data_IF_390035065211
#
_entry.id   IF_390035065211
#
_cell.length_a   1.000
_cell.length_b   1.000
_cell.length_c   1.000
_cell.angle_alpha   90.00
_cell.angle_beta   90.00
_cell.angle_gamma   90.00
#
_symmetry.space_group_name_H-M   'P 1'
#
loop_
_entity.id
_entity.type
_entity.pdbx_description
1 polymer ?
#
# COMPACT_ATOMS: atom_id res chain seq x y z
N UNK A 1 24.10 -25.20 6.22
CA UNK A 1 22.70 -25.63 6.65
C UNK A 1 21.84 -26.05 5.45
N UNK A 2 21.06 -27.76 5.38
CA UNK A 2 20.26 -27.78 4.32
C UNK A 2 19.60 -26.63 3.94
N UNK A 3 19.73 -26.66 2.52
CA UNK A 3 18.93 -25.85 1.65
C UNK A 3 17.89 -25.79 1.39
N UNK A 4 16.59 -25.12 2.07
CA UNK A 4 15.25 -25.00 2.00
C UNK A 4 14.00 -24.41 1.09
N UNK A 5 13.27 -24.66 0.30
CA UNK A 5 12.70 -23.45 -0.68
C UNK A 5 11.29 -22.97 0.06
N UNK A 6 11.42 -21.83 -0.15
CA UNK A 6 10.14 -20.92 0.44
C UNK A 6 9.62 -20.31 -0.73
N UNK A 7 8.01 -20.07 -0.50
CA UNK A 7 7.18 -19.90 -1.09
C UNK A 7 5.98 -18.69 -0.45
N UNK A 8 6.26 -17.41 -1.02
CA UNK A 8 4.90 -16.69 -0.31
C UNK A 8 4.07 -15.97 -1.13
N UNK A 9 2.78 -16.80 -0.91
CA UNK A 9 1.72 -16.23 -1.42
C UNK A 9 1.21 -14.70 -0.78
N UNK A 10 1.41 -13.59 -1.45
CA UNK A 10 1.28 -12.31 -0.90
C UNK A 10 -0.10 -11.75 -1.29
N UNK A 11 -1.31 -11.64 -0.09
CA UNK A 11 -2.07 -10.93 -0.71
C UNK A 11 -2.67 -9.55 -0.13
N UNK A 12 -3.19 -8.41 -0.79
CA UNK A 12 -3.61 -7.49 0.16
C UNK A 12 -2.51 -6.18 -0.87
N UNK A 13 -2.20 -5.75 0.25
CA UNK A 13 -1.14 -4.24 -0.36
C UNK A 13 -0.39 -4.11 0.14
N UNK A 14 0.34 -2.85 -0.32
CA UNK A 14 1.71 -2.48 -0.66
C UNK A 14 2.80 -2.63 0.74
N UNK A 15 1.70 -2.32 1.73
CA UNK A 15 2.25 -2.69 3.46
C UNK A 15 2.65 -4.33 3.66
N UNK A 16 1.87 -5.57 2.64
CA UNK A 16 2.06 -7.01 2.78
C UNK A 16 3.28 -7.36 1.84
N UNK A 17 3.25 -6.48 0.57
CA UNK A 17 4.32 -6.55 -0.73
C UNK A 17 5.86 -6.28 0.56
N UNK A 18 5.89 -5.85 1.23
CA UNK A 18 6.95 -5.14 2.22
C UNK A 18 6.93 -6.28 3.46
N UNK A 19 6.28 -6.78 4.21
CA UNK A 19 5.92 -7.63 5.08
C UNK A 19 6.51 -8.80 4.60
N UNK A 20 5.82 -9.68 3.43
CA UNK A 20 6.87 -10.86 2.43
C UNK A 20 8.40 -10.57 2.27
N UNK A 21 8.78 -9.28 1.76
CA UNK A 21 10.21 -8.61 1.70
C UNK A 21 11.07 -9.16 3.17
N UNK A 22 10.38 -8.14 3.92
CA UNK A 22 10.67 -9.30 5.20
C UNK A 22 11.12 -10.17 6.18
N UNK A 23 10.08 -11.16 5.32
CA UNK A 23 9.87 -12.26 6.10
C UNK A 23 11.28 -12.97 5.27
N UNK A 24 11.20 -12.63 4.15
CA UNK A 24 12.28 -12.92 3.24
C UNK A 24 13.57 -13.03 3.46
N UNK A 25 14.00 -12.14 3.81
CA UNK A 25 15.65 -11.43 4.38
C UNK A 25 15.39 -12.10 5.68
N UNK A 26 14.78 -12.43 6.83
CA UNK A 26 14.62 -13.24 8.28
C UNK A 26 15.21 -14.27 7.56
N UNK A 27 14.63 -14.95 6.93
CA UNK A 27 14.41 -16.24 6.57
C UNK A 27 15.94 -16.99 5.35
N UNK A 28 16.16 -15.84 4.57
CA UNK A 28 17.43 -16.11 4.26
C UNK A 28 18.94 -16.62 5.34
N UNK A 29 19.27 -16.38 6.56
CA UNK A 29 19.93 -16.55 6.72
C UNK A 29 19.90 -18.27 7.62
N UNK A 30 18.37 -18.14 7.63
CA UNK A 30 18.01 -19.88 8.16
C UNK A 30 18.14 -20.42 6.94
N UNK A 31 18.60 -20.63 5.76
CA UNK A 31 18.55 -21.23 4.48
C UNK A 31 17.77 -21.61 3.75
N UNK A 32 16.66 -20.65 3.93
CA UNK A 32 15.30 -20.74 2.92
C UNK A 32 15.98 -20.04 1.78
N UNK A 33 15.23 -20.47 0.74
CA UNK A 33 15.74 -19.33 -0.20
C UNK A 33 14.49 -19.21 -1.45
N UNK A 34 14.29 -18.31 -2.46
CA UNK A 34 12.36 -18.47 -2.77
C UNK A 34 12.15 -19.25 -4.14
N UNK A 35 11.34 -20.19 -4.06
CA UNK A 35 10.86 -20.75 -5.51
C UNK A 35 9.52 -20.23 -5.76
N UNK A 36 9.40 -20.45 -7.22
CA UNK A 36 8.44 -20.21 -8.23
C UNK A 36 7.17 -21.11 -7.97
N UNK A 37 7.49 -22.30 -7.11
CA UNK A 37 6.80 -23.29 -7.20
C UNK A 37 6.15 -23.57 -6.11
N UNK A 38 4.93 -23.01 -5.51
CA UNK A 38 4.12 -23.39 -4.10
C UNK A 38 4.23 -24.79 -3.97
N UNK A 39 4.31 -25.97 -4.73
CA UNK A 39 4.08 -27.67 -4.58
C UNK A 39 5.27 -28.13 -4.03
N UNK A 40 6.22 -27.66 -4.57
CA UNK A 40 7.61 -27.52 -4.39
C UNK A 40 8.49 -26.77 -3.01
N UNK A 41 7.73 -26.41 -2.52
CA UNK A 41 8.32 -25.72 -1.48
C UNK A 41 8.00 -26.42 0.02
N UNK A 42 9.49 -26.41 0.65
CA UNK A 42 9.49 -26.58 2.08
C UNK A 42 8.80 -25.97 3.00
N UNK A 43 9.27 -24.50 2.94
CA UNK A 43 7.72 -23.56 3.50
C UNK A 43 6.92 -22.96 2.76
N UNK A 44 5.69 -23.05 2.95
CA UNK A 44 4.69 -21.90 2.35
C UNK A 44 4.42 -21.20 3.00
N UNK A 45 4.33 -19.71 2.87
CA UNK A 45 3.55 -18.65 3.54
C UNK A 45 2.39 -17.86 2.98
N UNK A 46 1.15 -17.85 3.32
CA UNK A 46 0.44 -17.27 3.42
C UNK A 46 0.96 -15.83 3.82
N UNK A 47 0.81 -14.51 3.43
CA UNK A 47 1.19 -13.22 4.04
C UNK A 47 -0.54 -12.47 3.24
N UNK A 48 -1.50 -12.30 4.51
CA UNK A 48 -2.97 -12.03 4.24
C UNK A 48 -3.41 -10.84 4.45
N UNK A 49 -4.38 -10.10 4.29
CA UNK A 49 -4.68 -8.67 4.40
C UNK A 49 -6.31 -9.21 4.47
N UNK A 50 -7.01 -8.20 5.83
CA UNK A 50 -8.34 -8.10 5.85
C UNK A 50 -9.32 -7.58 5.38
N UNK A 51 -8.46 -6.38 4.99
CA UNK A 51 -9.13 -5.13 4.01
C UNK A 51 -10.47 -5.57 2.97
N UNK A 52 -9.93 -5.98 1.82
CA UNK A 52 -10.17 -6.69 1.20
C UNK A 52 -11.88 -7.71 1.11
N UNK A 53 -12.84 -7.20 0.69
CA UNK A 53 -13.64 -8.80 0.17
C UNK A 53 -13.60 -9.80 0.05
N UNK A 54 -13.96 -10.76 0.84
CA UNK A 54 -13.69 -12.33 0.08
C UNK A 54 -12.26 -12.40 0.84
N UNK A 55 -10.89 -11.60 0.85
CA UNK A 55 -9.38 -12.10 1.28
C UNK A 55 -9.64 -13.40 2.26
N UNK A 56 -10.08 -13.28 3.62
CA UNK A 56 -10.48 -14.45 4.26
C UNK A 56 -11.08 -15.80 3.28
N UNK A 57 -11.57 -15.78 2.61
CA UNK A 57 -11.99 -16.80 1.80
C UNK A 57 -11.01 -17.08 1.15
N UNK A 58 -10.36 -16.55 0.34
CA UNK A 58 -9.60 -16.92 -1.19
C UNK A 58 -7.65 -17.66 0.06
N UNK A 59 -7.48 -17.49 1.06
CA UNK A 59 -6.65 -17.81 2.57
C UNK A 59 -7.56 -19.42 2.49
N UNK A 60 -7.99 -19.48 2.79
CA UNK A 60 -8.87 -20.88 3.19
C UNK A 60 -9.18 -21.71 2.02
N UNK A 61 -9.15 -21.18 0.75
CA UNK A 61 -9.27 -21.93 -0.44
C UNK A 61 -7.99 -22.52 -0.60
N UNK A 62 -7.00 -21.74 -0.55
CA UNK A 62 -5.45 -22.02 -1.28
C UNK A 62 -5.27 -23.06 0.13
N UNK A 63 -5.08 -23.14 1.58
CA UNK A 63 -5.08 -23.91 2.22
C UNK A 63 -5.69 -25.38 2.09
N UNK A 64 -7.24 -25.28 1.59
CA UNK A 64 -7.27 -26.69 1.04
C UNK A 64 -6.63 -27.55 0.09
N UNK A 65 -6.26 -26.39 -1.03
CA UNK A 65 -5.26 -27.42 -1.91
C UNK A 65 -3.75 -27.55 -1.63
N UNK A 66 -3.25 -26.39 -0.29
CA UNK A 66 -1.92 -27.08 0.20
C UNK A 66 -2.09 -28.82 0.88
N UNK A 67 -3.47 -28.88 1.33
CA UNK A 67 -3.42 -29.47 2.35
C UNK A 67 -3.09 -31.34 1.28
N UNK A 68 -3.37 -31.03 0.24
CA UNK A 68 -3.19 -32.05 -0.21
C UNK A 68 -1.33 -32.38 -0.67
N UNK A 69 -0.68 -31.43 -1.22
CA UNK A 69 0.70 -31.69 -0.83
C UNK A 69 1.36 -31.96 0.23
N UNK A 70 0.84 -31.28 1.85
CA UNK A 70 1.03 -32.02 2.95
C UNK A 70 1.32 -33.29 3.18
N UNK A 71 0.38 -33.76 2.88
CA UNK A 71 -0.22 -35.00 2.95
C UNK A 71 0.37 -36.15 2.17
N UNK A 72 1.19 -35.81 0.71
CA UNK A 72 2.45 -36.71 0.15
C UNK A 72 3.68 -35.83 0.81
N UNK A 73 4.05 -34.83 1.44
CA UNK A 73 4.81 -34.21 2.29
C UNK A 73 4.88 -33.75 3.55
N UNK A 74 5.03 -34.78 4.28
CA UNK A 74 4.65 -33.94 5.85
C UNK A 74 5.30 -33.23 6.54
N UNK A 75 6.72 -33.03 5.94
CA UNK A 75 7.82 -32.54 6.83
C UNK A 75 7.65 -30.58 6.01
N UNK A 76 6.79 -30.03 5.17
CA UNK A 76 6.07 -29.30 4.34
C UNK A 76 5.43 -28.47 5.12
N UNK A 77 6.28 -27.27 5.46
CA UNK A 77 5.58 -26.69 6.73
C UNK A 77 4.51 -25.12 6.19
N UNK A 78 3.58 -25.03 6.93
CA UNK A 78 2.68 -24.19 6.29
C UNK A 78 2.44 -22.70 7.16
N UNK A 79 2.71 -22.02 6.87
CA UNK A 79 2.45 -20.73 7.73
C UNK A 79 1.17 -19.48 7.55
N UNK A 80 0.63 -19.17 7.90
CA UNK A 80 -0.53 -18.40 7.20
C UNK A 80 0.04 -16.61 8.24
N UNK A 81 0.34 -15.66 7.43
CA UNK A 81 0.86 -14.44 8.35
C UNK A 81 -0.02 -13.03 7.86
N UNK A 82 -0.23 -12.07 8.68
CA UNK A 82 -0.83 -10.93 8.04
C UNK A 82 -2.42 -10.64 8.55
N UNK A 83 -2.73 -9.56 8.01
CA UNK A 83 -3.71 -9.36 9.03
C UNK A 83 -5.26 -10.53 9.22
N UNK A 84 -5.46 -11.39 8.38
CA UNK A 84 -6.15 -12.14 8.43
C UNK A 84 -5.84 -13.08 9.94
N UNK A 85 -4.30 -13.36 9.78
CA UNK A 85 -3.60 -14.33 10.87
C UNK A 85 -4.32 -13.74 12.32
N UNK A 86 -4.08 -12.62 12.20
CA UNK A 86 -4.25 -11.35 13.19
C UNK A 86 -5.47 -11.74 13.82
N UNK A 87 -6.36 -11.62 12.98
CA UNK A 87 -8.11 -11.58 13.39
C UNK A 87 -8.78 -12.78 13.41
N UNK A 88 -7.93 -13.84 12.53
CA UNK A 88 -8.31 -15.07 12.76
C UNK A 88 -7.68 -16.18 14.07
N UNK A 89 -6.80 -16.07 13.93
CA UNK A 89 -5.77 -16.07 15.07
C UNK A 89 -6.18 -18.29 15.11
N UNK A 90 -6.27 -18.51 16.07
CA UNK A 90 -6.96 -19.89 16.65
C UNK A 90 -7.55 -20.35 15.70
N UNK A 91 -8.61 -19.80 15.29
CA UNK A 91 -9.64 -20.16 14.13
C UNK A 91 -9.22 -21.08 13.17
N UNK A 92 -7.76 -20.59 12.28
CA UNK A 92 -7.13 -20.60 11.62
C UNK A 92 -7.09 -22.47 11.80
N UNK A 93 -6.34 -22.94 12.96
CA UNK A 93 -5.86 -24.45 13.37
C UNK A 93 -7.08 -25.19 13.45
N UNK A 94 -8.57 -24.71 13.77
CA UNK A 94 -9.56 -25.11 14.10
C UNK A 94 -10.20 -25.83 12.82
N UNK A 95 -9.85 -24.98 11.99
CA UNK A 95 -10.88 -25.13 10.28
C UNK A 95 -9.34 -26.13 9.75
N UNK A 96 -8.30 -25.41 9.58
CA UNK A 96 -7.05 -26.13 8.76
C UNK A 96 -5.86 -26.49 9.69
N UNK A 97 -6.40 -27.92 10.31
CA UNK A 97 -5.25 -28.51 10.84
C UNK A 97 -4.07 -28.74 10.59
N UNK A 98 -3.77 -28.68 9.27
CA UNK A 98 -2.47 -29.00 8.99
C UNK A 98 -1.51 -27.57 8.44
N UNK A 99 -2.24 -26.51 9.10
CA UNK A 99 -1.79 -25.16 9.62
C UNK A 99 -0.51 -25.35 10.60
N UNK A 100 0.74 -25.39 10.29
CA UNK A 100 2.33 -25.41 11.25
C UNK A 100 2.00 -23.94 12.07
N UNK A 101 1.74 -23.13 11.79
CA UNK A 101 2.41 -21.26 12.28
C UNK A 101 0.90 -20.61 11.49
N UNK A 102 1.12 -19.80 12.43
CA UNK A 102 -0.20 -18.50 12.60
C UNK A 102 0.47 -17.39 13.19
N UNK A 103 0.90 -16.36 12.15
CA UNK A 103 1.51 -15.00 12.88
C UNK A 103 0.93 -13.45 12.75
N UNK A 104 0.51 -13.06 14.08
CA UNK A 104 0.01 -11.76 13.56
C UNK A 104 1.06 -10.85 13.06
N UNK A 105 0.55 -9.54 12.71
CA UNK A 105 1.37 -8.74 11.84
C UNK A 105 2.74 -8.16 12.41
N UNK A 106 2.38 -7.58 13.86
CA UNK A 106 3.80 -7.31 14.85
C UNK A 106 4.63 -8.36 14.81
N UNK A 107 4.17 -9.69 15.09
CA UNK A 107 5.42 -10.91 15.00
C UNK A 107 5.43 -11.89 13.84
N UNK A 108 5.64 -11.15 12.71
CA UNK A 108 6.51 -11.70 11.75
C UNK A 108 7.80 -11.58 11.77
N UNK A 109 8.40 -10.70 12.54
CA UNK A 109 10.00 -10.64 12.65
C UNK A 109 10.37 -11.82 13.53
N UNK A 110 9.74 -12.46 14.01
CA UNK A 110 9.58 -13.62 15.22
C UNK A 110 9.74 -14.95 14.33
N UNK A 111 9.47 -14.96 12.54
CA UNK A 111 9.12 -16.15 11.92
C UNK A 111 10.54 -17.21 12.12
N UNK A 112 11.78 -16.52 12.02
CA UNK A 112 13.06 -17.66 11.95
C UNK A 112 12.91 -18.22 13.61
N UNK A 113 12.92 -17.86 14.69
CA UNK A 113 12.65 -18.33 16.10
C UNK A 113 11.39 -19.55 15.99
N UNK A 114 10.09 -19.08 15.53
CA UNK A 114 9.11 -20.01 15.87
C UNK A 114 9.47 -21.51 14.59
N UNK A 115 10.06 -20.85 13.32
CA UNK A 115 10.18 -22.15 12.94
C UNK A 115 11.56 -23.32 13.43
N UNK A 116 12.20 -22.64 13.93
CA UNK A 116 13.25 -23.50 14.61
C UNK A 116 12.90 -24.18 15.33
N UNK A 117 11.57 -23.15 16.53
CA UNK A 117 11.20 -24.52 17.84
C UNK A 117 10.10 -25.56 16.89
N UNK A 118 9.72 -25.14 16.24
CA UNK A 118 8.91 -26.27 14.91
C UNK A 118 9.77 -27.49 14.67
N UNK A 119 10.96 -27.02 13.95
CA UNK A 119 12.06 -28.37 13.24
C UNK A 119 12.69 -29.31 14.60
N UNK A 120 13.00 -28.09 15.53
CA UNK A 120 13.19 -28.94 16.85
C UNK A 120 12.21 -30.12 17.46
N UNK A 121 10.98 -29.53 17.03
CA UNK A 121 10.14 -30.57 17.70
C UNK A 121 9.20 -30.22 18.80
N UNK A 122 9.51 -29.12 19.27
CA UNK A 122 9.00 -28.36 20.43
C UNK A 122 7.54 -28.52 20.49
N UNK A 123 6.64 -28.50 19.53
CA UNK A 123 5.05 -28.23 19.38
C UNK A 123 4.91 -28.95 17.92
N UNK A 124 3.39 -29.33 17.60
CA UNK A 124 2.89 -29.51 16.61
C UNK A 124 2.50 -28.14 15.89
N UNK A 125 2.64 -27.32 16.36
CA UNK A 125 1.82 -25.94 16.23
C UNK A 125 2.52 -24.82 16.81
N UNK A 126 2.26 -23.13 16.29
CA UNK A 126 2.69 -22.14 17.35
C UNK A 126 1.74 -20.77 17.26
N UNK A 127 1.49 -20.28 17.92
CA UNK A 127 0.25 -19.34 17.50
C UNK A 127 1.18 -18.35 18.09
N UNK A 128 1.43 -17.01 17.53
CA UNK A 128 1.75 -15.37 17.60
C UNK A 128 0.85 -14.42 17.04
N UNK A 129 0.27 -13.90 18.07
CA UNK A 129 -0.95 -12.95 17.40
C UNK A 129 -0.62 -11.47 18.37
N UNK A 130 0.30 -11.58 19.30
CA UNK A 130 0.48 -10.48 20.51
C UNK A 130 0.55 -9.45 19.59
N UNK A 131 -0.05 -8.05 20.27
CA UNK A 131 0.07 -6.81 20.05
C UNK A 131 0.78 -5.92 20.57
N UNK A 132 1.47 -5.69 21.16
CA UNK A 132 2.19 -5.05 22.26
C UNK A 132 2.21 -3.54 22.07
N UNK A 133 1.82 -2.60 22.98
CA UNK A 133 1.73 -1.25 23.44
C UNK A 133 3.13 -0.49 23.31
N UNK A 134 4.61 -1.43 23.53
CA UNK A 134 6.12 -1.11 23.62
C UNK A 134 6.45 -1.50 22.03
N UNK A 135 5.88 -2.15 21.19
CA UNK A 135 6.01 -2.19 19.93
C UNK A 135 7.04 -1.57 19.20
N UNK A 136 7.84 -1.82 19.20
CA UNK A 136 8.68 -0.85 18.12
C UNK A 136 9.54 -1.85 16.46
N UNK A 137 9.32 -0.87 15.54
CA UNK A 137 9.58 -2.02 14.53
C UNK A 137 10.91 -2.05 14.89
N UNK A 138 11.73 -3.30 14.10
CA UNK A 138 13.14 -4.14 14.28
C UNK A 138 13.47 -2.64 13.67
N UNK A 139 15.11 -2.64 13.03
CA UNK A 139 15.64 -2.29 11.99
C UNK A 139 15.62 -2.84 11.11
N UNK A 140 16.02 -1.83 9.95
CA UNK A 140 16.40 -2.71 8.80
C UNK A 140 17.76 -3.48 8.80
N UNK A 141 17.46 -4.89 8.36
CA UNK A 141 18.81 -5.63 8.14
C UNK A 141 18.75 -6.19 6.62
N UNK A 142 19.70 -5.99 6.22
CA UNK A 142 20.07 -6.42 4.53
C UNK A 142 20.68 -7.70 4.85
N UNK A 143 19.70 -8.45 4.90
CA UNK A 143 20.30 -10.24 5.16
C UNK A 143 20.09 -10.85 3.65
N UNK A 144 19.43 -10.91 2.86
CA UNK A 144 19.40 -11.29 1.38
C UNK A 144 20.14 -10.16 0.72
N UNK A 145 20.49 -10.82 -0.56
CA UNK A 145 20.74 -10.00 -1.68
C UNK A 145 19.16 -9.64 -2.53
N UNK A 146 19.14 -8.52 -2.65
CA UNK A 146 17.68 -8.08 -3.13
C UNK A 146 17.60 -8.01 -4.79
N UNK A 147 16.45 -8.56 -5.11
CA UNK A 147 16.37 -8.92 -6.47
C UNK A 147 16.48 -7.31 -7.44
N UNK A 148 17.32 -7.27 -8.07
CA UNK A 148 17.85 -5.76 -9.00
C UNK A 148 16.26 -5.50 -9.16
N UNK A 149 15.59 -4.40 -7.96
CA UNK A 149 14.66 -3.94 -8.38
C UNK A 149 14.77 -2.08 -8.26
N UNK A 150 14.26 -1.14 -9.39
CA UNK A 150 14.15 0.24 -9.32
C UNK A 150 13.73 1.05 -8.15
N UNK A 151 12.66 0.27 -7.52
CA UNK A 151 11.67 1.08 -6.67
C UNK A 151 11.88 0.06 -5.64
N UNK A 152 11.50 0.80 -4.84
CA UNK A 152 11.14 0.42 -3.19
C UNK A 152 10.19 0.95 -2.39
N UNK A 153 9.84 -0.06 -1.48
CA UNK A 153 8.85 0.42 -0.28
C UNK A 153 9.63 0.67 1.10
N UNK A 154 9.33 1.60 1.84
CA UNK A 154 9.80 1.88 2.72
C UNK A 154 8.89 1.90 4.07
N UNK A 155 8.78 1.15 5.23
CA UNK A 155 7.96 0.93 6.08
C UNK A 155 8.23 2.05 7.27
N UNK A 156 7.95 2.64 7.05
CA UNK A 156 8.68 3.99 7.91
C UNK A 156 7.79 4.25 9.64
N UNK A 157 6.40 3.68 9.30
CA UNK A 157 5.32 3.73 10.39
C UNK A 157 4.70 2.50 10.70
N UNK A 158 3.77 1.71 11.57
CA UNK A 158 3.09 0.96 11.76
C UNK A 158 1.93 1.21 12.51
N UNK A 159 0.69 0.50 12.20
CA UNK A 159 -0.62 1.45 13.26
C UNK A 159 -0.77 2.40 12.50
N UNK A 160 -2.59 2.83 13.36
CA UNK A 160 -3.20 4.06 13.54
C UNK A 160 -3.92 4.20 14.64
N UNK A 161 -4.21 5.27 15.24
CA UNK A 161 -4.84 5.84 16.38
C UNK A 161 -6.23 6.30 15.71
N UNK A 162 -6.50 6.58 14.33
CA UNK A 162 -8.10 7.00 13.41
C UNK A 162 -9.00 6.39 14.33
N UNK A 163 -8.93 4.99 14.62
CA UNK A 163 -10.33 4.10 15.19
C UNK A 163 -11.36 4.80 13.86
N UNK A 164 -11.33 5.05 12.77
CA UNK A 164 -12.35 4.98 11.46
C UNK A 164 -13.20 3.76 11.83
N UNK A 165 -14.88 3.73 12.50
CA UNK A 165 -15.85 3.09 12.54
C UNK A 165 -15.50 2.17 12.15
N UNK A 166 -14.89 2.03 10.66
CA UNK A 166 -15.40 0.75 9.87
C UNK A 166 -13.98 0.10 10.04
N UNK A 167 -12.54 0.52 10.29
CA UNK A 167 -11.42 0.06 9.91
C UNK A 167 -11.00 -0.92 11.02
N UNK A 168 -10.42 -1.93 10.19
CA UNK A 168 -9.98 -3.23 10.98
C UNK A 168 -8.18 -3.13 11.44
N UNK A 169 -7.89 -1.37 11.19
CA UNK A 169 -6.43 -1.70 11.27
C UNK A 169 -5.72 -1.82 12.74
N UNK A 170 -6.52 -0.70 13.50
CA UNK A 170 -6.31 -0.55 14.98
C UNK A 170 -6.16 -2.20 15.81
N UNK A 171 -6.89 -2.81 15.04
CA UNK A 171 -7.14 -4.48 15.75
C UNK A 171 -5.94 -5.33 15.45
N UNK A 172 -5.64 -4.76 13.99
CA UNK A 172 -4.49 -6.18 12.99
C UNK A 172 -3.50 -5.43 13.25
N UNK A 173 -3.11 -4.19 13.36
CA UNK A 173 -1.67 -3.55 12.99
C UNK A 173 -1.10 -2.98 14.77
N UNK A 174 -2.33 -2.35 15.32
CA UNK A 174 -1.89 -1.63 17.05
C UNK A 174 -1.74 -0.70 16.48
N UNK A 175 -1.30 0.37 17.61
CA UNK A 175 -1.15 0.95 17.99
C UNK A 175 -0.16 1.85 16.79
N UNK A 176 -0.22 3.43 16.83
CA UNK A 176 0.89 3.39 16.07
C UNK A 176 2.29 3.80 16.70
N UNK A 177 3.30 3.44 15.81
CA UNK A 177 4.43 3.65 15.90
C UNK A 177 5.37 3.49 14.90
N UNK A 178 6.21 4.94 15.08
CA UNK A 178 6.79 5.52 14.18
C UNK A 178 8.55 4.77 14.05
N UNK A 179 9.32 4.87 13.01
CA UNK A 179 10.92 3.85 12.74
C UNK A 179 11.24 5.46 13.31
N UNK A 180 12.89 4.93 13.55
CA UNK A 180 13.68 6.21 14.04
C UNK A 180 14.39 6.50 12.73
N UNK A 181 14.53 7.76 12.64
CA UNK A 181 15.11 8.56 11.42
C UNK A 181 16.26 7.60 11.00
N UNK A 182 17.14 8.02 11.46
CA UNK A 182 18.10 7.21 11.55
C UNK A 182 18.27 6.01 10.66
N UNK A 183 17.80 4.73 11.04
CA UNK A 183 16.93 3.48 10.21
C UNK A 183 16.20 3.86 8.88
N UNK A 184 16.03 4.63 8.98
CA UNK A 184 15.01 5.16 7.70
C UNK A 184 15.91 5.79 6.55
N UNK A 185 16.95 6.20 6.73
CA UNK A 185 18.04 6.80 5.93
C UNK A 185 19.13 5.65 5.71
N UNK A 186 19.53 5.18 6.68
CA UNK A 186 20.14 3.82 6.45
C UNK A 186 19.42 2.84 5.46
N UNK A 187 18.48 2.30 5.22
CA UNK A 187 17.87 1.76 4.83
C UNK A 187 18.02 2.52 2.90
N UNK A 188 17.44 3.90 2.68
CA UNK A 188 17.06 4.30 1.74
C UNK A 188 18.70 4.42 0.92
N UNK A 189 19.69 4.61 1.81
CA UNK A 189 21.25 4.75 1.18
C UNK A 189 21.33 3.71 0.61
N UNK A 190 21.33 2.47 1.41
CA UNK A 190 21.91 1.14 0.99
C UNK A 190 20.69 0.85 -0.15
N UNK A 191 19.76 0.77 0.32
CA UNK A 191 18.84 0.32 -1.19
C UNK A 191 18.98 1.33 -2.45
N UNK A 192 19.34 2.41 -2.01
CA UNK A 192 20.15 3.25 -3.45
C UNK A 192 21.48 3.02 -4.13
N UNK A 193 21.97 2.52 -3.25
CA UNK A 193 23.44 1.95 -3.43
C UNK A 193 23.41 0.41 -4.25
N UNK A 194 22.06 0.23 -4.12
CA UNK A 194 22.02 -0.85 -5.30
C UNK A 194 21.24 -0.67 -6.42
N UNK A 195 20.85 0.12 -6.51
CA UNK A 195 20.25 0.75 -7.83
C UNK A 195 18.98 1.18 -7.68
N UNK A 196 18.30 1.27 -6.71
CA UNK A 196 17.16 1.91 -6.50
C UNK A 196 16.77 3.48 -6.58
N UNK A 197 16.19 3.58 -8.00
CA UNK A 197 15.69 5.46 -8.08
C UNK A 197 14.46 5.53 -7.75
N UNK A 198 13.39 4.85 -7.25
CA UNK A 198 12.55 5.60 -6.74
C UNK A 198 11.75 4.87 -5.21
N UNK A 199 11.86 5.59 -3.95
CA UNK A 199 11.51 4.83 -2.93
C UNK A 199 10.09 6.14 -2.58
N UNK A 200 9.06 5.00 -2.37
CA UNK A 200 7.80 5.26 -1.69
C UNK A 200 7.89 4.97 -0.15
N UNK A 201 7.59 5.83 0.65
CA UNK A 201 7.07 5.73 2.08
C UNK A 201 6.32 4.87 2.68
N UNK A 202 5.78 4.13 3.66
CA UNK A 202 4.86 3.76 3.73
C UNK A 202 4.39 3.63 5.00
N UNK A 203 3.05 3.70 5.67
CA UNK A 203 2.41 3.60 6.33
C UNK A 203 1.01 3.51 6.58
N UNK A 204 0.09 3.43 7.82
CA UNK A 204 -1.17 3.38 7.86
C UNK A 204 -1.59 5.04 8.03
N UNK A 205 -0.88 5.75 8.60
CA UNK A 205 -1.11 7.32 8.73
C UNK A 205 0.07 8.16 8.50
N UNK A 206 0.74 8.42 7.42
CA UNK A 206 2.08 8.96 7.65
C UNK A 206 2.17 10.31 7.54
N UNK A 207 1.44 10.87 7.91
CA UNK A 207 1.28 12.48 8.24
C UNK A 207 1.06 12.37 9.81
N UNK A 208 1.17 10.92 10.85
CA UNK A 208 1.34 11.41 12.14
C UNK A 208 2.79 10.61 12.53
N UNK A 209 3.47 10.68 11.55
CA UNK A 209 5.02 10.42 11.80
C UNK A 209 5.58 11.26 13.00
N UNK A 210 6.35 10.56 13.94
CA UNK A 210 6.88 11.33 15.34
C UNK A 210 6.57 11.94 15.76
N UNK A 211 4.53 11.33 16.01
CA UNK A 211 3.83 12.36 16.80
C UNK A 211 3.74 10.85 18.15
N UNK A 212 3.65 10.01 17.96
CA UNK A 212 3.41 8.98 19.11
C UNK A 212 5.05 8.39 19.79
N UNK A 213 6.07 8.61 19.48
CA UNK A 213 7.54 8.24 19.73
C UNK A 213 8.57 9.13 19.34
N UNK A 214 9.66 9.00 19.89
CA UNK A 214 10.82 9.30 20.09
C UNK A 214 11.15 9.33 18.40
N UNK A 215 11.65 9.74 17.50
CA UNK A 215 12.41 9.23 16.31
C UNK A 215 13.78 9.51 15.85
N UNK A 216 14.14 10.44 17.00
CA UNK A 216 15.81 10.97 16.61
C UNK A 216 15.91 11.82 18.59
N UNK A 217 16.69 12.54 18.16
CA UNK A 217 17.19 12.89 19.48
C UNK A 217 16.59 14.79 19.88
N UNK A 218 15.84 14.97 18.37
CA UNK A 218 14.80 16.05 17.85
C UNK A 218 13.81 15.87 17.77
N UNK A 219 13.00 16.32 18.10
CA UNK A 219 11.26 15.79 17.17
C UNK A 219 11.58 16.50 15.64
N UNK A 220 11.80 15.01 15.22
CA UNK A 220 11.01 14.98 13.21
C UNK A 220 9.72 15.19 12.96
N UNK A 221 8.84 15.76 12.35
CA UNK A 221 7.78 15.44 11.69
C UNK A 221 7.57 14.64 10.39
N UNK A 222 6.35 14.28 10.25
CA UNK A 222 6.52 13.72 8.57
C UNK A 222 7.26 14.58 7.13
N UNK A 223 6.91 16.24 7.06
CA UNK A 223 7.52 16.85 6.38
C UNK A 223 9.09 17.00 6.44
N UNK A 224 9.81 17.09 7.81
CA UNK A 224 11.32 16.95 7.99
C UNK A 224 11.73 15.67 7.50
N UNK A 225 10.84 14.56 7.77
CA UNK A 225 11.89 13.30 7.20
C UNK A 225 11.64 13.34 5.51
N UNK A 226 10.38 13.90 4.99
CA UNK A 226 10.49 14.27 3.07
C UNK A 226 12.02 14.71 2.85
N UNK A 227 12.20 15.63 3.92
CA UNK A 227 13.74 16.36 2.90
C UNK A 227 14.71 15.95 3.43
N UNK A 228 14.54 14.77 4.13
CA UNK A 228 16.01 14.17 5.10
C UNK A 228 15.91 13.31 4.09
N UNK A 229 15.21 12.57 3.19
CA UNK A 229 15.31 11.26 2.47
C UNK A 229 15.59 11.97 1.49
N UNK A 230 14.69 12.97 0.83
CA UNK A 230 14.90 13.47 -0.21
C UNK A 230 16.64 14.47 -0.83
N UNK A 231 17.06 14.22 0.46
CA UNK A 231 18.45 15.08 0.64
C UNK A 231 19.44 13.54 0.18
N UNK A 232 18.89 12.77 -0.45
CA UNK A 232 19.88 11.52 0.11
C UNK A 232 20.26 11.17 -1.71
N UNK A 233 21.74 11.41 -1.94
CA UNK A 233 22.39 11.07 -3.65
C UNK A 233 22.25 10.02 -4.26
N UNK A 234 21.34 10.51 -4.94
CA UNK A 234 21.30 9.06 -6.39
C UNK A 234 19.51 8.82 -6.08
N UNK A 235 18.75 9.32 -5.09
CA UNK A 235 17.39 9.08 -5.30
C UNK A 235 16.26 10.20 -6.52
N UNK A 236 16.03 9.33 -7.37
CA UNK A 236 15.57 10.28 -8.42
C UNK A 236 14.13 10.46 -8.00
N UNK A 237 13.50 9.83 -7.72
CA UNK A 237 11.66 10.28 -7.29
C UNK A 237 11.69 9.33 -6.02
N UNK A 238 10.72 10.34 -4.98
CA UNK A 238 10.01 10.31 -3.57
C UNK A 238 8.26 10.08 -3.71
N UNK A 239 7.90 8.89 -2.93
CA UNK A 239 7.09 8.84 -2.99
C UNK A 239 6.15 9.13 -1.71
N UNK A 240 4.97 8.73 -0.96
CA UNK A 240 4.62 8.46 -0.17
C UNK A 240 2.71 7.78 -0.38
N UNK A 241 2.22 7.33 0.56
CA UNK A 241 1.08 7.04 0.40
C UNK A 241 0.25 7.11 2.02
N UNK A 242 -1.44 6.43 1.70
CA UNK A 242 -1.84 6.15 3.15
C UNK A 242 -2.01 7.99 4.09
N UNK A 243 -2.60 8.98 3.02
CA UNK A 243 -2.93 10.24 4.28
C UNK A 243 -4.25 10.24 4.53
N UNK A 244 -4.09 10.90 5.89
CA UNK A 244 -5.51 11.24 6.41
C UNK A 244 -5.72 12.87 6.36
N UNK A 245 -6.61 13.37 5.89
CA UNK A 245 -7.40 14.67 5.83
C UNK A 245 -7.26 15.58 7.14
N UNK A 246 -7.66 15.07 7.90
CA UNK A 246 -7.00 15.53 9.35
C UNK A 246 -6.12 15.94 9.75
N UNK A 247 -4.69 15.04 9.52
CA UNK A 247 -3.26 14.85 9.75
C UNK A 247 -2.18 15.65 8.70
N UNK A 248 -3.07 16.47 7.42
CA UNK A 248 -2.38 17.31 6.42
C UNK A 248 -2.05 18.15 6.75
N UNK A 249 -0.64 18.73 7.15
CA UNK A 249 -0.06 20.10 7.28
C UNK A 249 0.31 20.91 6.48
N UNK A 250 0.41 21.94 6.13
CA UNK A 250 0.94 23.28 5.62
C UNK A 250 2.23 22.63 5.33
N UNK A 251 2.84 22.47 6.06
CA UNK A 251 4.56 22.05 5.90
C UNK A 251 4.52 21.12 5.08
N UNK A 252 3.37 19.85 4.97
CA UNK A 252 3.77 18.68 4.09
C UNK A 252 2.57 19.15 2.40
N UNK A 253 1.91 20.50 2.63
CA UNK A 253 1.83 20.81 1.31
C UNK A 253 2.78 21.38 0.69
N UNK A 254 4.00 22.51 1.30
CA UNK A 254 5.09 22.89 1.23
C UNK A 254 5.83 21.72 0.46
N UNK A 255 5.98 20.78 1.01
CA UNK A 255 6.96 19.98 0.55
C UNK A 255 6.93 19.51 -0.88
N UNK A 256 5.63 19.57 -1.61
CA UNK A 256 5.69 19.73 -3.03
C UNK A 256 5.50 20.97 -4.14
N UNK A 257 6.42 21.92 -3.55
CA UNK A 257 7.62 22.86 -4.14
C UNK A 257 8.61 22.81 -3.95
N UNK A 258 8.97 22.59 -2.56
CA UNK A 258 10.28 22.31 -2.04
C UNK A 258 11.12 21.62 -2.10
N UNK A 259 10.62 20.11 -2.90
CA UNK A 259 11.14 18.77 -2.86
C UNK A 259 10.79 18.79 -4.27
N UNK A 260 11.67 18.56 -5.28
CA UNK A 260 11.71 18.35 -6.66
C UNK A 260 11.54 17.11 -7.09
N UNK A 261 11.92 16.12 -6.24
CA UNK A 261 11.85 14.81 -6.73
C UNK A 261 10.56 14.17 -6.19
N UNK A 262 9.74 14.78 -4.85
CA UNK A 262 8.56 14.36 -4.70
C UNK A 262 7.71 14.78 -5.89
N UNK A 263 7.66 13.28 -6.11
CA UNK A 263 5.91 13.33 -7.25
C UNK A 263 4.89 13.78 -6.96
N UNK A 264 4.25 14.72 -7.97
CA UNK A 264 3.16 15.24 -7.48
C UNK A 264 2.08 14.46 -7.70
N UNK A 265 2.01 13.64 -6.44
CA UNK A 265 0.35 12.44 -7.00
C UNK A 265 0.42 12.32 -5.35
N UNK A 266 -0.70 12.10 -5.14
CA UNK A 266 -1.08 12.54 -3.66
C UNK A 266 -2.66 12.12 -3.24
N UNK A 267 -2.47 10.82 -2.58
CA UNK A 267 -3.54 10.46 -2.18
C UNK A 267 -4.18 10.73 -0.82
N UNK A 268 -5.59 11.19 -0.88
CA UNK A 268 -6.14 11.80 -0.06
C UNK A 268 -7.50 11.35 0.28
N UNK A 269 -7.59 10.18 0.79
CA UNK A 269 -9.28 9.58 1.09
C UNK A 269 -10.10 10.08 1.90
N UNK A 270 -11.12 10.61 1.39
CA UNK A 270 -12.26 11.70 2.33
C UNK A 270 -13.39 10.50 3.06
N UNK A 271 -13.62 8.90 2.17
CA UNK A 271 -14.38 8.00 2.39
C UNK A 271 -15.60 8.63 2.12
N UNK A 272 -16.24 9.70 2.20
CA UNK A 272 -18.01 9.98 1.47
C UNK A 272 -17.64 11.86 2.01
N UNK A 273 -18.92 12.44 0.85
CA UNK A 273 -18.77 13.79 0.93
C UNK A 273 -19.72 14.20 1.87
N UNK A 274 -20.48 13.89 2.80
CA UNK A 274 -21.67 14.11 3.97
C UNK A 274 -20.97 14.22 5.23
N UNK A 275 -20.85 15.59 5.90
CA UNK A 275 -20.65 15.50 6.92
C UNK A 275 -21.02 14.53 8.14
N UNK A 276 -22.78 14.14 7.90
CA UNK A 276 -23.36 13.41 8.84
C UNK A 276 -22.50 12.00 8.70
N UNK A 277 -22.19 11.43 7.32
CA UNK A 277 -21.36 10.05 7.01
C UNK A 277 -20.46 9.88 7.62
N UNK A 278 -19.29 11.11 7.37
CA UNK A 278 -18.15 11.32 7.72
C UNK A 278 -18.12 11.19 9.40
N UNK A 279 -18.54 12.13 10.25
CA UNK A 279 -19.10 11.76 11.63
C UNK A 279 -19.28 10.56 12.36
N UNK A 280 -20.04 9.74 11.54
CA UNK A 280 -20.67 8.21 11.75
C UNK A 280 -19.50 7.55 11.35
N UNK A 281 -18.66 7.69 10.36
CA UNK A 281 -16.85 7.29 10.19
C UNK A 281 -16.30 7.28 11.10
N UNK A 282 -16.33 8.41 12.30
CA UNK A 282 -15.72 8.77 13.40
C UNK A 282 -14.06 9.18 12.36
N UNK A 283 -14.27 10.35 11.26
CA UNK A 283 -13.68 10.78 10.17
C UNK A 283 -13.96 12.10 11.84
N UNK A 284 -12.90 12.90 12.02
CA UNK A 284 -12.59 14.16 12.35
C UNK A 284 -11.94 15.63 11.84
N UNK A 285 -13.16 15.66 10.50
CA UNK A 285 -13.08 17.23 9.67
C UNK A 285 -14.37 16.61 9.00
N UNK A 286 -14.49 17.92 8.62
CA UNK A 286 -15.82 17.89 7.41
C UNK A 286 -15.00 18.23 6.05
N UNK A 287 -16.58 18.61 5.20
CA UNK A 287 -16.57 18.60 3.91
C UNK A 287 -15.70 20.11 3.67
N UNK A 288 -16.22 20.72 4.33
CA UNK A 288 -15.78 22.24 3.80
C UNK A 288 -14.30 21.88 4.25
N UNK A 289 -13.43 21.69 5.67
CA UNK A 289 -11.97 21.85 5.59
C UNK A 289 -11.08 20.51 5.39
N UNK A 290 -11.86 19.92 4.68
CA UNK A 290 -11.02 18.93 3.52
C UNK A 290 -11.12 19.86 1.73
N UNK A 291 -12.11 20.47 1.54
CA UNK A 291 -11.96 20.86 0.64
C UNK A 291 -10.71 22.31 1.08
N UNK A 292 -11.11 22.83 1.88
CA UNK A 292 -9.99 23.71 1.92
C UNK A 292 -8.39 23.48 2.07
N UNK A 293 -8.28 21.90 2.46
CA UNK A 293 -6.60 21.08 2.29
C UNK A 293 -6.28 21.23 0.78
N UNK A 294 -7.53 20.82 -0.15
CA UNK A 294 -7.47 20.62 -1.48
C UNK A 294 -7.30 21.43 -2.09
N UNK A 295 -7.42 22.74 -1.68
CA UNK A 295 -7.30 24.11 -2.18
C UNK A 295 -6.32 24.45 -1.94
N UNK A 296 -5.61 24.65 -0.78
CA UNK A 296 -4.00 25.12 -0.81
C UNK A 296 -3.21 23.55 -1.57
N UNK A 297 -3.35 22.41 -1.68
CA UNK A 297 -2.71 21.79 -2.34
C UNK A 297 -2.52 21.33 -3.99
N UNK A 298 -3.47 22.38 -4.74
CA UNK A 298 -3.97 22.87 -6.02
C UNK A 298 -3.49 24.09 -5.80
N UNK A 299 -3.65 25.33 -4.80
CA UNK A 299 -2.65 26.92 -5.03
C UNK A 299 -0.97 26.45 -5.02
N UNK A 300 -0.51 25.36 -4.23
CA UNK A 300 1.04 25.28 -4.17
C UNK A 300 1.42 24.09 -5.14
N UNK A 301 0.50 23.43 -5.66
CA UNK A 301 1.16 22.45 -6.86
C UNK A 301 -0.26 22.18 -8.07
N UNK A 302 -0.51 22.93 -8.35
CA UNK A 302 -1.51 23.25 -10.10
C UNK A 302 -1.42 21.66 -10.64
N UNK A 303 -0.27 21.16 -10.98
CA UNK A 303 -0.76 19.98 -11.59
C UNK A 303 -0.38 18.98 -11.12
N UNK A 304 -1.16 18.42 -9.69
CA UNK A 304 -0.64 17.38 -8.64
C UNK A 304 -2.25 16.53 -8.69
N UNK A 305 -1.90 15.31 -9.26
CA UNK A 305 -2.59 13.77 -9.45
C UNK A 305 -3.36 13.43 -8.14
N UNK A 306 -4.35 14.00 -7.74
CA UNK A 306 -5.22 13.54 -6.63
C UNK A 306 -5.77 12.27 -6.73
N UNK A 307 -5.79 11.19 -5.72
CA UNK A 307 -7.01 10.23 -5.59
C UNK A 307 -7.60 10.12 -4.22
N UNK A 308 -8.67 9.31 -4.15
CA UNK A 308 -9.77 9.47 -2.61
C UNK A 308 -9.35 7.88 -2.69
N UNK A 309 -10.48 7.54 -1.35
CA UNK A 309 -11.37 6.18 -1.69
C UNK A 309 -12.67 6.70 -0.89
N UNK A 310 -13.69 6.23 -1.71
CA UNK A 310 -15.01 6.50 -1.10
C UNK A 310 -15.89 4.83 -0.53
N UNK A 311 -16.43 5.37 0.31
CA UNK A 311 -17.18 3.75 0.74
C UNK A 311 -18.55 4.33 0.89
N UNK A 312 -19.02 3.82 -0.34
CA UNK A 312 -20.74 3.97 -0.48
C UNK A 312 -21.49 2.96 0.55
N UNK A 313 -22.83 3.35 0.62
CA UNK A 313 -24.01 2.34 1.36
C UNK A 313 -23.47 1.98 3.03
N UNK A 314 -22.63 3.29 3.35
CA UNK A 314 -21.99 3.56 4.83
C UNK A 314 -23.78 2.85 5.80
N UNK A 315 -23.85 2.07 7.21
CA UNK A 315 -25.19 2.36 7.68
C UNK A 315 -25.02 3.54 8.01
N UNK A 316 -26.62 3.95 7.69
CA UNK A 316 -27.57 4.99 7.87
C UNK A 316 -27.35 6.15 6.90
N UNK A 317 -26.52 5.74 5.76
CA UNK A 317 -26.69 6.70 4.45
C UNK A 317 -27.49 6.87 4.06
N UNK A 318 -28.00 7.76 3.75
CA UNK A 318 -29.32 8.67 2.79
C UNK A 318 -29.06 8.13 1.40
N UNK A 319 -29.70 8.79 0.26
CA UNK A 319 -29.79 9.53 -0.54
C UNK A 319 -29.48 10.91 -0.69
N UNK A 320 -29.42 11.65 -0.09
CA UNK A 320 -29.09 13.36 0.34
C UNK A 320 -27.53 13.30 0.56
N UNK A 321 -27.19 11.74 1.57
CA UNK A 321 -25.58 11.91 1.51
C UNK A 321 -24.91 11.42 0.31
N UNK A 322 -25.28 10.53 -0.02
CA UNK A 322 -24.82 9.96 -1.57
C UNK A 322 -25.11 11.51 -2.55
N UNK A 323 -25.73 11.92 -2.49
CA UNK A 323 -25.91 13.14 -3.68
C UNK A 323 -24.47 14.18 -2.99
N UNK A 324 -24.51 14.39 -2.07
CA UNK A 324 -23.58 15.35 -1.35
C UNK A 324 -21.86 14.66 -1.52
N UNK A 325 -22.31 13.17 -1.76
CA UNK A 325 -20.88 12.34 -1.90
C UNK A 325 -20.54 12.87 -3.82
N UNK A 326 -21.71 12.83 -4.62
CA UNK A 326 -21.53 13.02 -5.82
C UNK A 326 -20.62 14.37 -6.28
N UNK A 327 -21.32 16.07 -5.21
CA UNK A 327 -21.13 17.26 -5.63
C UNK A 327 -19.71 16.92 -5.34
N UNK A 328 -19.13 16.71 -4.13
CA UNK A 328 -17.75 16.47 -3.90
C UNK A 328 -16.85 16.04 -5.26
N UNK A 329 -17.27 14.99 -5.58
CA UNK A 329 -17.29 14.08 -6.76
C UNK A 329 -16.69 15.23 -8.18
N UNK A 330 -18.11 15.71 -7.91
CA UNK A 330 -17.73 17.07 -9.40
C UNK A 330 -16.92 18.44 -9.25
N UNK A 331 -16.65 18.57 -7.70
CA UNK A 331 -16.10 20.03 -7.04
C UNK A 331 -14.41 19.29 -7.48
N UNK A 332 -13.71 18.49 -6.74
CA UNK A 332 -12.39 17.94 -6.74
C UNK A 332 -12.30 17.50 -7.83
N UNK A 333 -13.21 16.76 -8.77
CA UNK A 333 -12.57 16.16 -10.03
C UNK A 333 -10.83 15.24 -9.49
N UNK A 334 -10.89 13.99 -9.02
CA UNK A 334 -10.56 13.30 -8.57
C UNK A 334 -9.32 12.86 -10.21
N UNK A 335 -8.32 12.71 -10.26
CA UNK A 335 -7.65 12.09 -11.61
C UNK A 335 -8.04 10.20 -10.96
N UNK A 336 -8.10 10.20 -9.95
CA UNK A 336 -8.78 8.54 -9.74
C UNK A 336 -9.01 8.47 -8.44
N UNK A 337 -10.08 7.06 -8.54
CA UNK A 337 -10.24 6.41 -6.84
C UNK A 337 -10.76 5.27 -6.75
N UNK A 338 -10.28 4.71 -5.47
CA UNK A 338 -10.63 3.68 -5.03
C UNK A 338 -12.22 3.51 -4.57
N UNK A 339 -13.16 2.84 -4.96
CA UNK A 339 -14.39 3.29 -4.73
C UNK A 339 -15.18 1.73 -4.03
N UNK A 340 -15.99 1.93 -3.09
CA UNK A 340 -16.00 0.14 -2.70
C UNK A 340 -17.47 0.75 -1.94
N UNK A 341 -18.39 -1.01 -2.35
CA UNK A 341 -19.70 -1.00 -0.93
C UNK A 341 -19.06 -0.94 0.30
N UNK A 342 -19.97 -0.06 1.02
CA UNK A 342 -19.98 -0.84 2.80
C UNK A 342 -19.68 -2.17 3.05
N UNK A 343 -18.77 -3.28 3.66
CA UNK A 343 -18.95 -3.83 3.97
C UNK A 343 -18.86 -4.54 5.86
N UNK A 344 -19.75 -5.08 6.17
CA UNK A 344 -19.15 -5.22 7.64
C UNK A 344 -17.66 -6.08 7.71
N UNK A 345 -16.81 -5.48 8.71
CA UNK A 345 -15.64 -6.39 9.56
C UNK A 345 -15.93 -6.11 10.58
N UNK A 346 -15.15 -7.93 10.90
CA UNK A 346 -15.24 -8.09 12.49
C UNK A 346 -14.63 -7.76 13.36
N UNK A 347 -15.67 -7.16 14.26
CA UNK A 347 -14.62 -6.63 15.01
C UNK A 347 -14.70 -4.72 15.54
N UNK A 348 -14.97 -4.49 14.01
CA UNK A 348 -15.39 -2.62 13.58
C UNK A 348 -16.52 -2.41 14.09
N UNK A 349 -16.78 -1.09 14.65
CA UNK A 349 -17.34 -0.69 15.60
C UNK A 349 -18.99 0.04 14.57
N UNK A 350 -18.70 0.16 13.74
CA UNK A 350 -19.61 0.28 12.01
C UNK A 350 -20.34 -1.28 12.16
N UNK A 351 -19.58 -2.25 12.34
CA UNK A 351 -20.48 -3.33 11.97
C UNK A 351 -21.64 -3.56 12.90
N UNK A 352 -21.80 -3.21 14.31
CA UNK A 352 -22.92 -3.42 14.86
C UNK A 352 -24.03 -2.13 14.99
N UNK A 353 -23.59 -1.06 13.82
CA UNK A 353 -24.74 0.11 13.76
C UNK A 353 -25.94 -0.49 13.26
N UNK A 354 -27.09 -0.38 13.40
CA UNK A 354 -27.88 -0.41 12.86
C UNK A 354 -28.42 0.57 11.34
N UNK A 355 -29.35 0.11 10.81
CA UNK A 355 -30.23 1.23 9.58
C UNK A 355 -28.62 0.86 8.35
N UNK A 356 -28.48 -0.56 8.28
CA UNK A 356 -28.20 -1.09 7.06
C UNK A 356 -28.44 -0.98 5.76
N UNK A 357 -27.77 -0.15 4.50
CA UNK A 357 -27.90 0.19 2.92
C UNK A 357 -28.39 -1.04 2.96
N UNK A 358 -29.36 -1.22 2.05
CA UNK A 358 -29.37 -2.92 0.86
C UNK A 358 -28.88 -2.86 -0.06
N UNK A 359 -28.05 -4.24 -0.10
CA UNK A 359 -27.43 -4.43 -0.77
C UNK A 359 -27.36 -4.34 -2.69
N UNK A 360 -28.54 -4.07 -3.11
CA UNK A 360 -29.11 -3.27 -4.66
C UNK A 360 -28.71 -1.83 -4.60
N UNK A 361 -29.24 -1.74 -3.43
CA UNK A 361 -28.76 0.32 -3.60
C UNK A 361 -27.17 0.69 -3.39
N UNK A 362 -26.72 0.20 -2.22
CA UNK A 362 -25.36 0.06 -2.52
C UNK A 362 -24.16 -0.19 -4.03
N UNK A 363 -25.01 -1.05 -5.08
CA UNK A 363 -24.50 -1.34 -6.58
C UNK A 363 -24.95 -0.24 -6.96
N UNK A 364 -26.37 -0.10 -7.07
CA UNK A 364 -26.67 1.16 -7.99
C UNK A 364 -25.92 2.84 -7.45
N UNK A 365 -25.34 2.78 -6.25
CA UNK A 365 -24.88 3.99 -6.40
C UNK A 365 -23.66 3.75 -6.30
N UNK A 366 -23.02 2.28 -5.99
CA UNK A 366 -21.23 2.27 -6.42
C UNK A 366 -21.07 2.60 -8.21
N UNK A 367 -22.23 2.13 -8.74
CA UNK A 367 -22.40 2.11 -10.23
C UNK A 367 -22.13 3.31 -10.98
N UNK A 368 -23.09 4.52 -10.31
CA UNK A 368 -23.33 5.82 -10.23
C UNK A 368 -22.07 7.09 -10.19
N UNK A 369 -21.58 6.46 -9.13
CA UNK A 369 -20.31 6.79 -8.87
C UNK A 369 -19.11 6.90 -9.52
N UNK A 370 -18.79 5.36 -9.91
CA UNK A 370 -18.08 4.62 -11.08
C UNK A 370 -17.66 5.64 -12.32
N UNK A 371 -18.85 5.46 -12.71
CA UNK A 371 -19.30 6.31 -14.13
C UNK A 371 -18.85 7.55 -14.23
N UNK A 372 -18.96 8.05 -13.25
CA UNK A 372 -19.21 9.68 -13.17
C UNK A 372 -17.61 9.66 -12.94
N UNK A 373 -16.83 9.18 -11.57
CA UNK A 373 -15.30 9.38 -11.95
C UNK A 373 -14.83 8.83 -13.30
N UNK A 374 -15.11 7.69 -13.74
CA UNK A 374 -14.49 7.59 -14.91
C UNK A 374 -14.63 8.65 -16.24
N UNK A 375 -15.86 9.07 -16.32
CA UNK A 375 -16.43 10.06 -17.33
C UNK A 375 -14.85 11.32 -16.91
N UNK A 376 -15.05 11.82 -15.16
CA UNK A 376 -13.84 12.82 -14.83
C UNK A 376 -12.22 12.27 -15.18
N UNK A 377 -12.21 11.13 -14.61
CA UNK A 377 -10.65 10.49 -15.21
C UNK A 377 -10.45 10.86 -16.39
N UNK A 378 -11.25 10.45 -17.56
CA UNK A 378 -10.48 10.65 -18.96
C UNK A 378 -10.64 11.94 -19.06
N UNK A 379 -11.79 12.56 -18.77
CA UNK A 379 -10.99 13.92 -18.94
C UNK A 379 -10.13 15.06 -18.32
N UNK A 380 -9.77 14.19 -17.38
CA UNK A 380 -8.34 14.85 -16.50
C UNK A 380 -7.24 14.13 -17.87
N UNK A 381 -7.64 12.89 -18.12
CA UNK A 381 -5.75 12.23 -18.99
C UNK A 381 -5.88 12.62 -19.79
N UNK A 382 -6.88 13.79 -20.41
CA UNK A 382 -7.03 14.48 -21.83
C UNK A 382 -6.13 15.36 -22.11
N UNK A 383 -6.00 15.83 -20.60
CA UNK A 383 -5.12 17.53 -20.50
C UNK A 383 -3.63 17.04 -20.81
N UNK A 384 -3.60 15.81 -20.89
CA UNK A 384 -1.91 15.40 -20.87
C UNK A 384 -1.92 15.18 -22.12
N UNK A 385 -2.46 14.88 -22.95
CA UNK A 385 -2.54 14.59 -24.67
C UNK A 385 -1.37 16.07 -25.00
N UNK A 386 -0.82 15.89 -26.22
CA UNK A 386 0.20 16.99 -26.25
C UNK A 386 1.26 17.41 -25.41
N UNK A 387 1.05 17.19 -24.08
CA UNK A 387 2.15 17.16 -23.44
C UNK A 387 3.03 16.26 -23.25
N UNK A 388 4.65 16.70 -22.87
CA UNK A 388 5.95 15.82 -22.93
C UNK A 388 6.05 15.50 -21.32
N UNK A 389 5.73 13.98 -20.70
CA UNK A 389 6.29 13.76 -19.52
C UNK A 389 7.23 13.06 -19.68
N UNK A 390 7.67 13.29 -18.44
CA UNK A 390 8.52 12.44 -17.42
C UNK A 390 8.75 11.22 -17.12
N UNK A 391 8.87 9.79 -17.96
CA UNK A 391 8.57 8.31 -17.57
C UNK A 391 9.32 7.84 -17.38
N UNK A 392 9.30 6.92 -16.08
CA UNK A 392 10.29 5.97 -14.98
C UNK A 392 9.84 4.50 -15.94
N UNK A 393 10.79 4.08 -16.94
CA UNK A 393 10.49 2.75 -17.64
C UNK A 393 10.38 1.98 -16.28
N UNK A 394 8.91 0.72 -16.31
CA UNK A 394 8.95 0.04 -15.58
C UNK A 394 9.19 -1.74 -16.30
N UNK A 395 8.95 -1.66 -17.80
CA UNK A 395 9.61 -3.05 -18.31
C UNK A 395 8.46 -3.02 -19.67
N UNK A 396 8.17 -4.05 -20.23
CA UNK A 396 7.36 -3.84 -21.42
C UNK A 396 5.66 -4.47 -21.42
N UNK A 397 5.01 -4.15 -22.35
CA UNK A 397 3.93 -3.79 -21.74
C UNK A 397 3.57 -5.68 -22.75
N UNK A 398 4.25 -5.38 -23.85
CA UNK A 398 3.36 -7.00 -24.88
C UNK A 398 5.28 -6.06 -25.55
N UNK A 399 5.90 -7.09 -26.40
CA UNK A 399 6.85 -6.67 -27.06
C UNK A 399 7.00 -5.82 -28.21
N UNK A 400 6.27 -5.36 -28.38
CA UNK A 400 6.54 -3.93 -29.33
C UNK A 400 5.91 -2.69 -28.31
N UNK A 401 5.67 -2.59 -27.17
CA UNK A 401 5.36 -2.11 -25.96
C UNK A 401 5.82 -1.32 -24.74
N UNK A 402 6.80 -0.59 -24.42
CA UNK A 402 7.59 0.03 -23.51
C UNK A 402 5.87 0.31 -22.50
N UNK A 403 6.21 -0.42 -21.05
CA UNK A 403 5.30 0.78 -20.19
C UNK A 403 6.38 1.07 -18.92
N UNK A 404 5.83 2.33 -18.76
CA UNK A 404 6.10 3.42 -17.68
C UNK A 404 5.24 4.17 -17.02
N UNK A 405 6.08 4.94 -15.59
CA UNK A 405 4.99 5.50 -15.22
C UNK A 405 5.32 6.96 -15.01
N UNK A 406 4.66 7.90 -15.44
CA UNK A 406 4.97 9.31 -15.06
C UNK A 406 4.88 9.84 -13.26
N UNK A 407 5.66 11.13 -13.35
CA UNK A 407 5.78 11.48 -12.26
C UNK A 407 4.38 11.73 -11.27
N UNK A 408 3.35 12.09 -11.87
CA UNK A 408 1.66 11.68 -11.54
C UNK A 408 1.35 10.22 -11.31
N UNK A 409 1.87 9.65 -11.38
CA UNK A 409 1.81 8.08 -11.45
C UNK A 409 0.97 7.82 -12.35
N UNK A 410 0.41 8.46 -13.71
CA UNK A 410 -0.31 7.95 -14.95
C UNK A 410 0.64 6.79 -15.43
N UNK A 411 -0.01 5.67 -15.68
CA UNK A 411 0.84 4.36 -16.80
C UNK A 411 1.20 5.20 -17.95
N UNK A 412 1.73 5.22 -18.55
CA UNK A 412 2.19 5.38 -20.01
C UNK A 412 2.97 4.62 -20.62
N UNK A 413 2.15 4.06 -21.99
CA UNK A 413 2.54 3.16 -22.71
C UNK A 413 3.43 3.73 -24.01
N UNK A 414 4.47 3.31 -24.39
CA UNK A 414 5.28 3.99 -25.53
C UNK A 414 5.90 2.78 -26.32
N UNK A 415 6.40 2.97 -27.99
CA UNK A 415 6.91 2.34 -28.68
C UNK A 415 8.49 2.17 -28.21
N UNK A 416 9.52 1.31 -28.75
CA UNK A 416 10.78 1.36 -28.27
C UNK A 416 11.47 2.56 -28.76
N UNK A 417 12.10 3.48 -28.52
CA UNK A 417 12.68 4.77 -28.67
C UNK A 417 14.13 4.16 -30.07
N UNK A 418 14.19 4.76 -30.82
CA UNK A 418 14.89 4.52 -31.92
C UNK A 418 16.34 4.62 -31.38
N UNK A 419 17.35 3.55 -31.79
CA UNK A 419 18.67 3.55 -31.45
C UNK A 419 18.98 3.68 -30.18
N UNK A 420 18.47 3.97 -28.93
CA UNK A 420 18.63 3.72 -27.54
C UNK A 420 17.50 2.35 -26.47
N UNK A 421 18.90 1.99 -26.13
CA UNK A 421 17.83 0.64 -25.46
C UNK A 421 17.79 1.32 -23.93
N UNK A 422 16.50 0.54 -23.86
CA UNK A 422 15.88 1.54 -22.36
C UNK A 422 15.60 -0.14 -21.46
N UNK A 423 15.99 0.24 -19.78
CA UNK A 423 15.83 -0.44 -18.57
C UNK A 423 15.14 -0.30 -18.09
N UNK A 424 14.76 -1.34 -16.92
CA UNK A 424 13.91 -0.58 -16.02
C UNK A 424 14.64 0.39 -14.92
N UNK A 425 13.54 1.86 -14.57
CA UNK A 425 13.94 2.40 -14.11
C UNK A 425 15.02 3.64 -14.37
N UNK A 426 15.37 3.47 -16.10
CA UNK A 426 15.57 4.98 -16.84
C UNK A 426 14.66 5.71 -16.87
N UNK A 427 14.64 6.97 -17.05
CA UNK A 427 13.92 7.75 -17.35
C UNK A 427 14.17 8.53 -19.11
N UNK A 428 12.89 8.57 -19.45
CA UNK A 428 12.47 8.88 -21.27
C UNK A 428 11.65 9.77 -20.77
N UNK A 429 11.72 11.01 -21.97
CA UNK A 429 10.60 12.09 -22.03
C UNK A 429 9.58 11.47 -23.23
N UNK A 430 8.45 11.30 -22.68
CA UNK A 430 7.43 10.65 -23.34
C UNK A 430 6.49 12.01 -24.11
N UNK A 431 6.19 12.19 -25.42
CA UNK A 431 5.06 12.90 -26.07
C UNK A 431 3.80 12.34 -26.29
N UNK A 432 2.67 12.72 -25.50
CA UNK A 432 1.29 12.09 -25.09
C UNK A 432 0.49 12.22 -25.89
N UNK A 433 -0.02 11.11 -26.68
CA UNK A 433 -0.32 11.55 -27.84
C UNK A 433 -2.10 11.26 -28.03
N UNK A 434 -2.19 10.15 -27.07
CA UNK A 434 -3.37 9.23 -26.58
C UNK A 434 -3.39 9.20 -25.36
N UNK A 435 -5.03 9.62 -24.67
CA UNK A 435 -5.19 9.56 -23.26
C UNK A 435 -6.68 8.81 -23.47
N UNK A 436 -6.58 7.18 -22.61
CA UNK A 436 -7.25 6.51 -22.22
C UNK A 436 -7.73 6.62 -20.83
N UNK A 437 -8.53 5.69 -20.52
CA UNK A 437 -9.46 5.78 -18.67
C UNK A 437 -7.89 5.18 -17.93
N UNK A 438 -7.38 4.50 -18.53
CA UNK A 438 -6.67 4.03 -17.36
C UNK A 438 -5.38 3.76 -17.70
N UNK A 439 -4.87 4.33 -18.78
CA UNK A 439 -3.43 4.62 -19.34
C UNK A 439 -3.24 5.79 -20.23
N UNK A 440 -1.87 6.69 -20.71
CA UNK A 440 -1.70 7.43 -21.83
C UNK A 440 -0.82 6.61 -22.81
N UNK A 441 -1.29 6.92 -24.00
CA UNK A 441 0.43 6.42 -24.90
C UNK A 441 0.72 7.44 -25.73
N UNK A 442 1.92 7.21 -25.79
CA UNK A 442 3.06 8.35 -26.64
C UNK A 442 3.91 7.83 -27.54
N UNK A 443 4.82 8.77 -27.95
CA UNK A 443 6.42 8.46 -28.78
C UNK A 443 7.14 9.29 -27.45
N UNK A 444 8.34 8.71 -27.70
CA UNK A 444 9.68 9.43 -26.97
C UNK A 444 9.49 10.99 -27.76
N UNK A 445 9.84 11.56 -27.04
CA UNK A 445 10.12 12.92 -26.96
C UNK A 445 11.75 12.75 -28.02
N UNK A 446 12.20 13.69 -29.13
CA UNK A 446 13.47 14.28 -29.68
C UNK A 446 14.17 14.78 -28.81
N UNK A 447 15.38 14.57 -28.21
CA UNK A 447 15.89 15.59 -27.58
C UNK A 447 16.42 16.81 -28.14
N UNK A 448 16.43 17.93 -28.14
CA UNK A 448 16.52 19.15 -28.41
C UNK A 448 17.94 18.88 -28.25
N UNK A 449 18.81 18.46 -29.55
CA UNK A 449 20.31 18.69 -29.51
C UNK A 449 20.52 20.54 -29.34
N UNK A 450 20.84 20.97 -28.00
CA UNK A 450 21.10 22.71 -27.46
C UNK A 450 22.76 22.36 -28.38
#
# INVERSE_FOLDING_TARGET
>A
MKQRSLYIKTFGCQMNKRDSEIIEQLLFPCGFLPTAEMEAADLVILNTCSIRAKAEQKVFSLLGQIKQWKLSRPEMRVAVTGCVAQQEGEKIFRRMPHVDLVVGTQQIYRIPELIRQLDAGETSGRLAIDLDKKFAIPPYQALSPAPHEFRKFITIMQGCNNYCSYCVVPATRGRETSRPVADILDEANLLIAQGVREITLLGQNVNSYGKTNPVAEAPVDFAALLHKVAAIDGLERLRFTTSNPKDLSDELIRCFTEIDILCPHFHLPVQSGSDRVLARMNRRYTVAEYLEKVEKLLDCRPDIAMSTDIIVGFPGESDQDFEETMKLLDIVRYHGSFSFKYSDRPGTRSAFFDNKVDEKVKSERLSRFQKRQNEIGLARNKKYVNTTLDIMVEGTADPQLFQGRSTTNHIVHFPPPAGRELHEGDTIRVHIQHAGLHSLTGTAAEEETE
#
